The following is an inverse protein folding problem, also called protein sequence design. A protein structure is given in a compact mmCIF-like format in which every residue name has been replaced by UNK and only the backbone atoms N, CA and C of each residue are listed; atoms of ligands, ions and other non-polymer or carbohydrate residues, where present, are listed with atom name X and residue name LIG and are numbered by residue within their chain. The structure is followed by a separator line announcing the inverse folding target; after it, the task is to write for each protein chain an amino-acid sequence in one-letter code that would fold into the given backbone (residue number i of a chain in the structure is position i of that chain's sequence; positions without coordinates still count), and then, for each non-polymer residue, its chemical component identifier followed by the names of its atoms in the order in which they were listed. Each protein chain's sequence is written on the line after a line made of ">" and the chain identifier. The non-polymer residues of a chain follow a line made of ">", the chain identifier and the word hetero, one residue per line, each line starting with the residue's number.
data_IF_729672410976
#
_entry.id   IF_729672410976
#
_cell.length_a   1.000
_cell.length_b   1.000
_cell.length_c   1.000
_cell.angle_alpha   90.00
_cell.angle_beta   90.00
_cell.angle_gamma   90.00
#
_symmetry.space_group_name_H-M   'P 1'
#
loop_
_entity.id
_entity.type
_entity.pdbx_description
1 polymer ?
#
# COMPACT_ATOMS: atom_id res chain seq x y z
N UNK A 1 7.22 11.47 10.24
CA UNK A 1 7.67 11.28 8.55
C UNK A 1 8.80 11.13 8.53
N UNK A 2 9.45 11.99 9.34
CA UNK A 2 11.35 11.63 9.19
C UNK A 2 11.76 10.25 9.49
N UNK A 3 11.21 9.97 10.69
CA UNK A 3 11.53 8.78 12.04
C UNK A 3 10.88 7.63 10.61
N UNK A 4 10.20 7.26 10.25
CA UNK A 4 9.70 6.75 9.28
C UNK A 4 9.92 6.15 8.07
N UNK A 5 10.42 7.08 7.37
CA UNK A 5 11.34 6.96 5.91
C UNK A 5 12.88 7.21 6.15
N UNK A 6 13.51 7.56 7.39
CA UNK A 6 14.89 6.94 7.88
C UNK A 6 15.55 5.05 7.38
N UNK A 7 14.38 4.27 7.86
CA UNK A 7 15.35 3.02 7.41
C UNK A 7 15.20 2.95 6.11
N UNK A 8 14.32 3.24 5.55
CA UNK A 8 13.80 3.60 3.60
C UNK A 8 15.20 3.79 3.28
N UNK A 9 15.82 5.33 3.78
CA UNK A 9 17.27 5.98 3.10
C UNK A 9 18.18 4.68 3.34
N UNK A 10 18.32 3.97 5.04
CA UNK A 10 19.41 3.51 5.01
C UNK A 10 19.44 1.66 4.00
N UNK A 11 18.44 1.49 3.73
CA UNK A 11 18.35 0.58 2.57
C UNK A 11 18.71 0.99 1.41
N UNK A 12 18.40 2.05 0.88
CA UNK A 12 19.06 2.75 -0.19
C UNK A 12 20.72 2.72 -0.29
N UNK A 13 21.46 3.35 1.54
CA UNK A 13 22.42 3.19 1.44
C UNK A 13 23.33 1.86 1.26
N UNK A 14 22.73 1.09 1.74
CA UNK A 14 23.21 -0.28 1.37
C UNK A 14 22.72 -0.69 0.11
N UNK A 15 22.63 -0.21 -0.94
CA UNK A 15 22.64 -0.92 -2.59
C UNK A 15 20.90 -1.56 -2.68
N UNK A 16 20.06 -1.17 -1.78
CA UNK A 16 18.16 -1.97 -2.00
C UNK A 16 17.89 -0.79 -3.07
N UNK A 17 17.70 -1.87 -3.93
CA UNK A 17 16.69 -0.98 -5.13
C UNK A 17 16.15 -1.58 -5.70
N UNK A 18 15.15 -2.43 -4.92
CA UNK A 18 13.67 -3.24 -4.89
C UNK A 18 12.95 -3.15 -3.68
N UNK A 19 12.11 -3.04 -3.28
CA UNK A 19 11.31 -2.81 -1.73
C UNK A 19 9.38 -3.08 -2.70
N UNK A 20 9.36 -4.30 -1.14
CA UNK A 20 7.84 -4.58 -1.09
C UNK A 20 7.27 -4.27 0.33
N UNK A 21 6.18 -3.31 0.36
CA UNK A 21 5.52 -2.84 1.08
C UNK A 21 3.92 -3.31 1.38
N UNK A 22 4.11 -4.12 2.76
CA UNK A 22 2.65 -4.70 3.15
C UNK A 22 2.00 -3.90 4.05
N UNK A 23 0.96 -4.00 3.95
CA UNK A 23 -0.16 -3.34 5.40
C UNK A 23 -1.52 -3.44 5.57
N UNK A 24 -1.93 -3.68 6.49
CA UNK A 24 -3.41 -3.76 7.00
C UNK A 24 -4.55 -3.02 6.26
N UNK A 25 -5.32 -2.70 5.30
CA UNK A 25 -6.10 -1.71 5.28
C UNK A 25 -7.87 -2.44 5.46
N UNK A 26 -8.65 -0.84 5.53
CA UNK A 26 -10.15 -1.04 5.55
C UNK A 26 -10.18 -1.38 3.92
N UNK A 27 -11.62 -1.82 3.39
CA UNK A 27 -11.90 -2.00 2.21
C UNK A 27 -12.95 -0.76 2.20
N UNK A 28 -12.90 0.19 0.90
CA UNK A 28 -13.37 1.08 0.68
C UNK A 28 -14.28 0.80 -0.62
N UNK A 29 -14.01 -0.24 -1.58
CA UNK A 29 -14.39 -0.53 -2.37
C UNK A 29 -15.92 -1.74 -2.24
N UNK A 30 -16.64 -1.57 -2.61
CA UNK A 30 -17.87 -2.61 -2.12
C UNK A 30 -17.82 -3.81 -2.78
N UNK A 31 -16.76 -3.97 -3.44
CA UNK A 31 -17.00 -5.62 -4.27
C UNK A 31 -15.94 -6.45 -3.41
N UNK A 32 -15.06 -5.91 -2.49
CA UNK A 32 -14.00 -6.18 -1.90
C UNK A 32 -14.69 -7.04 -0.53
N UNK A 33 -13.97 -7.80 0.35
CA UNK A 33 -14.17 -8.31 1.64
C UNK A 33 -13.06 -8.65 2.86
N UNK A 34 -12.76 -9.07 3.55
CA UNK A 34 -11.80 -9.30 4.34
C UNK A 34 -11.34 -10.57 4.12
N UNK A 35 -9.65 -10.42 3.96
CA UNK A 35 -9.16 -11.02 3.17
C UNK A 35 -8.69 -11.26 2.31
N UNK A 36 -9.41 -10.33 1.23
CA UNK A 36 -8.52 -10.06 -0.50
C UNK A 36 -7.43 -9.13 -0.01
N UNK A 37 -6.67 -9.74 -1.00
CA UNK A 37 -5.54 -8.48 -1.14
C UNK A 37 -5.61 -7.43 -1.97
N UNK A 38 -5.27 -6.26 -1.94
CA UNK A 38 -5.03 -5.21 -3.32
C UNK A 38 -3.87 -4.63 -3.31
N UNK A 39 -3.46 -4.94 -4.40
CA UNK A 39 -2.06 -4.64 -4.86
C UNK A 39 -2.14 -2.90 -5.04
N UNK A 40 -1.61 -2.06 -4.47
CA UNK A 40 -1.17 -1.02 -4.27
C UNK A 40 -1.08 -0.28 -5.85
N UNK A 41 -2.28 0.23 -6.91
CA UNK A 41 -1.74 1.17 -8.17
C UNK A 41 -1.21 2.36 -7.97
N UNK A 42 -2.17 3.12 -6.87
CA UNK A 42 -1.36 4.37 -6.75
C UNK A 42 -2.09 4.67 -5.21
N UNK A 43 -1.77 6.25 -5.02
CA UNK A 43 -2.48 6.80 -3.62
C UNK A 43 -3.18 8.13 -3.28
N UNK A 44 -3.58 8.21 -2.46
CA UNK A 44 -4.17 9.70 -2.22
C UNK A 44 -3.91 10.05 -1.04
N UNK A 45 -3.42 11.02 -0.54
CA UNK A 45 -3.13 11.64 0.61
C UNK A 45 -3.10 12.98 1.00
N UNK A 46 -3.71 13.73 1.69
CA UNK A 46 -3.76 14.90 1.83
C UNK A 46 -3.44 15.51 3.02
N UNK A 47 -3.39 14.81 3.89
CA UNK A 47 -3.55 15.71 5.59
C UNK A 47 -1.82 14.89 5.86
N UNK A 48 -1.10 14.42 5.40
CA UNK A 48 -0.27 13.93 6.00
C UNK A 48 1.51 14.67 5.66
N UNK A 49 1.87 15.06 6.54
CA UNK A 49 3.38 16.29 6.47
C UNK A 49 4.13 15.03 5.09
N UNK A 50 4.54 15.91 3.95
CA UNK A 50 5.09 14.92 3.32
C UNK A 50 6.80 15.11 3.60
N UNK A 51 7.30 13.69 3.49
CA UNK A 51 8.78 13.69 4.05
C UNK A 51 9.86 13.85 3.34
N UNK A 52 9.53 14.67 2.20
CA UNK A 52 10.34 15.46 1.19
C UNK A 52 10.28 16.92 1.21
N UNK A 53 9.55 17.76 2.53
CA UNK A 53 9.57 18.83 2.18
C UNK A 53 11.11 19.02 3.45
N UNK A 54 11.78 20.12 3.04
CA UNK A 54 12.69 20.59 3.45
C UNK A 54 14.19 21.07 2.71
N UNK A 55 14.86 21.01 3.14
CA UNK A 55 16.48 20.95 1.75
C UNK A 55 16.11 19.93 1.00
N UNK A 56 16.72 19.54 -0.30
CA UNK A 56 16.96 18.15 -0.77
C UNK A 56 18.08 17.72 -0.42
N UNK A 57 18.11 15.85 -0.44
CA UNK A 57 19.41 15.39 -0.23
C UNK A 57 19.12 14.83 -1.32
N UNK A 58 20.40 15.72 -2.50
CA UNK A 58 20.21 15.33 -3.78
C UNK A 58 21.18 13.77 -4.18
N UNK A 59 21.82 13.37 -2.90
CA UNK A 59 22.29 11.88 -2.85
C UNK A 59 20.90 11.08 -3.34
N UNK A 60 19.96 11.13 -2.70
CA UNK A 60 18.68 10.30 -2.89
C UNK A 60 18.32 10.80 -4.13
N UNK A 61 18.27 11.66 -4.50
CA UNK A 61 17.44 12.23 -5.74
C UNK A 61 17.32 13.76 -5.99
N UNK A 62 15.90 13.71 -6.70
CA UNK A 62 15.66 15.14 -7.72
C UNK A 62 14.78 15.85 -6.90
N UNK A 63 15.03 17.35 -6.75
CA UNK A 63 13.69 18.19 -5.70
C UNK A 63 12.76 17.82 -6.07
N UNK A 64 12.40 17.29 -7.19
CA UNK A 64 11.27 17.39 -8.10
C UNK A 64 10.89 15.76 -8.72
N UNK A 65 10.63 14.81 -7.99
CA UNK A 65 9.89 13.20 -8.18
C UNK A 65 9.12 13.35 -9.15
N UNK A 66 8.98 12.88 -9.84
CA UNK A 66 7.92 12.09 -10.85
C UNK A 66 7.64 10.81 -9.82
N UNK A 67 5.77 11.24 -9.79
CA UNK A 67 4.90 10.39 -9.18
C UNK A 67 3.94 9.22 -9.98
N UNK A 68 4.27 8.93 -11.28
CA UNK A 68 3.38 8.66 -11.90
C UNK A 68 3.67 7.08 -11.93
N UNK A 69 4.51 6.50 -11.63
CA UNK A 69 4.88 4.93 -11.31
C UNK A 69 5.50 4.80 -9.98
N UNK A 70 4.96 4.74 -8.61
CA UNK A 70 5.48 4.98 -7.46
C UNK A 70 5.50 3.65 -7.77
N UNK A 71 4.32 2.83 -7.47
CA UNK A 71 4.58 1.52 -7.55
C UNK A 71 4.38 0.82 -8.82
N UNK A 72 5.46 -0.07 -8.81
CA UNK A 72 6.01 -0.19 -10.34
C UNK A 72 5.06 -0.81 -11.06
N UNK A 73 4.59 -0.24 -12.24
CA UNK A 73 3.82 -1.37 -13.22
C UNK A 73 3.92 -2.86 -13.48
N UNK A 74 5.04 -3.40 -13.76
CA UNK A 74 5.85 -4.75 -14.03
C UNK A 74 5.93 -5.40 -12.93
N UNK A 75 5.62 -4.85 -11.68
CA UNK A 75 5.91 -5.34 -10.61
C UNK A 75 4.20 -6.01 -10.07
N UNK A 76 3.46 -4.73 -10.14
CA UNK A 76 1.73 -5.17 -10.19
C UNK A 76 1.21 -6.31 -11.62
N UNK A 77 2.08 -6.29 -12.36
CA UNK A 77 1.13 -7.17 -13.46
C UNK A 77 2.02 -8.58 -12.97
N UNK A 78 3.49 -8.87 -12.39
CA UNK A 78 3.81 -9.98 -12.38
C UNK A 78 2.92 -10.41 -10.84
N UNK A 79 3.16 -9.92 -10.12
CA UNK A 79 1.85 -10.20 -8.70
C UNK A 79 0.98 -10.97 -9.25
N UNK A 80 -0.12 -9.93 -9.74
CA UNK A 80 -1.36 -10.68 -10.81
C UNK A 80 -1.45 -11.65 -11.26
N UNK A 81 -0.53 -12.07 -12.14
CA UNK A 81 -0.14 -13.32 -13.03
C UNK A 81 -0.16 -14.59 -12.07
N UNK A 82 0.98 -14.20 -11.11
CA UNK A 82 1.19 -15.27 -10.12
C UNK A 82 -0.41 -15.76 -9.79
N UNK A 83 -0.62 -14.98 -9.03
CA UNK A 83 -2.48 -14.72 -8.09
C UNK A 83 -3.27 -15.48 -9.23
N UNK A 84 -3.16 -15.01 -10.81
CA UNK A 84 -4.20 -16.49 -11.73
C UNK A 84 -3.85 -17.16 -11.63
N UNK A 85 -2.34 -17.28 -12.01
CA UNK A 85 -1.89 -18.65 -12.21
C UNK A 85 -2.38 -19.92 -11.37
N UNK A 86 -2.18 -19.07 -9.60
CA UNK A 86 -3.03 -20.04 -8.60
C UNK A 86 -4.42 -19.78 -7.90
N UNK A 87 -5.39 -19.15 -9.67
CA UNK A 87 -6.67 -19.17 -9.66
C UNK A 87 -7.31 -18.34 -8.65
N UNK A 88 -6.57 -17.19 -8.03
CA UNK A 88 -6.74 -16.64 -7.12
C UNK A 88 -7.93 -15.77 -7.52
N UNK A 89 -9.12 -15.41 -7.35
CA UNK A 89 -9.98 -14.42 -7.51
C UNK A 89 -10.17 -13.08 -6.76
N UNK A 90 -9.04 -13.81 -5.65
CA UNK A 90 -9.11 -12.39 -4.36
C UNK A 90 -8.24 -11.86 -4.34
N UNK A 91 -7.57 -11.27 -5.56
CA UNK A 91 -6.44 -10.56 -5.69
C UNK A 91 -7.34 -9.18 -6.68
N UNK A 92 -7.10 -7.70 -6.11
CA UNK A 92 -7.59 -6.46 -7.06
C UNK A 92 -6.19 -6.04 -7.07
N UNK A 93 -6.73 -5.07 -7.92
CA UNK A 93 -5.46 -3.58 -8.12
C UNK A 93 -6.43 -2.62 -7.33
N UNK A 94 -5.65 -1.69 -6.95
CA UNK A 94 -6.78 -0.75 -6.32
C UNK A 94 -5.77 0.89 -6.16
N UNK A 95 -6.62 2.40 -5.43
CA UNK A 95 -5.81 3.10 -4.74
C UNK A 95 -6.06 2.73 -3.56
N UNK A 96 -4.60 3.22 -2.56
CA UNK A 96 -4.72 3.24 -1.28
C UNK A 96 -4.79 4.67 -0.82
N UNK A 97 -5.81 5.42 0.05
CA UNK A 97 -6.03 6.58 0.55
C UNK A 97 -5.22 6.19 1.98
N UNK A 98 -4.62 7.33 1.99
CA UNK A 98 -3.76 7.89 3.54
C UNK A 98 -4.83 8.17 4.58
N UNK A 99 -5.29 7.79 5.46
CA UNK A 99 -5.45 8.58 7.03
C UNK A 99 -4.21 8.94 7.86
N UNK A 100 -4.46 9.79 8.63
CA UNK A 100 -3.34 9.96 9.60
C UNK A 100 -3.91 8.75 10.55
N UNK A 101 -5.28 8.38 10.86
CA UNK A 101 -5.21 8.03 12.46
C UNK A 101 -5.26 9.07 13.57
N UNK A 102 -5.31 8.28 15.43
CA UNK A 102 -5.24 7.16 15.15
C UNK A 102 -6.28 6.36 14.90
N UNK A 103 -7.42 7.27 14.92
CA UNK A 103 -8.99 6.65 15.09
C UNK A 103 -9.73 6.37 13.45
N UNK A 104 -10.26 5.61 13.70
CA UNK A 104 -10.56 5.23 12.33
C UNK A 104 -11.86 5.80 11.42
N UNK A 105 -11.93 5.97 10.77
CA UNK A 105 -12.06 7.00 9.65
C UNK A 105 -14.34 7.36 9.77
N UNK A 106 -14.58 7.96 9.97
CA UNK A 106 -16.57 8.10 10.28
C UNK A 106 -17.16 7.94 8.58
N UNK A 107 -18.02 6.97 8.83
CA UNK A 107 -19.23 6.80 7.50
C UNK A 107 -18.82 8.00 6.44
N UNK A 108 -18.99 9.32 6.98
CA UNK A 108 -18.66 10.27 5.67
C UNK A 108 -17.60 10.41 5.49
N UNK A 109 -16.27 10.87 5.65
CA UNK A 109 -15.16 10.14 5.17
C UNK A 109 -15.10 9.24 4.00
N UNK A 110 -15.50 7.86 4.72
CA UNK A 110 -15.19 6.58 4.08
C UNK A 110 -16.27 7.11 2.65
N UNK A 111 -16.92 7.52 2.68
CA UNK A 111 -18.01 8.38 1.27
C UNK A 111 -17.26 9.36 0.51
N UNK A 112 -16.65 10.02 0.82
CA UNK A 112 -15.92 11.05 0.30
C UNK A 112 -14.63 10.09 0.15
N UNK A 113 -13.70 9.34 0.70
CA UNK A 113 -12.58 8.89 -0.01
C UNK A 113 -13.19 7.92 -1.24
N UNK A 114 -14.15 7.29 -0.89
CA UNK A 114 -14.57 6.27 -2.21
C UNK A 114 -15.38 7.18 -3.41
N UNK A 115 -15.57 8.17 -3.48
CA UNK A 115 -16.12 9.33 -4.42
C UNK A 115 -14.72 10.15 -5.11
N UNK A 116 -13.52 10.30 -4.35
CA UNK A 116 -11.80 10.26 -4.66
C UNK A 116 -11.70 9.36 -5.25
N UNK A 117 -11.94 8.12 -5.51
CA UNK A 117 -11.84 6.67 -6.28
C UNK A 117 -10.37 5.81 -5.69
N UNK A 118 -11.03 6.36 -4.09
CA UNK A 118 -9.90 5.22 -3.51
C UNK A 118 -10.94 3.98 -2.93
N UNK A 119 -10.31 2.91 -3.41
CA UNK A 119 -10.53 1.23 -2.76
C UNK A 119 -10.02 0.65 -1.73
N UNK A 120 -9.18 1.37 -0.73
CA UNK A 120 -8.88 0.62 0.14
C UNK A 120 -8.29 2.17 1.21
N UNK A 121 -8.49 1.77 2.37
CA UNK A 121 -7.74 3.63 3.68
C UNK A 121 -7.01 2.50 4.46
N UNK A 122 -6.12 3.37 4.50
CA UNK A 122 -4.92 2.95 5.89
C UNK A 122 -3.85 4.16 6.63
N UNK A 123 -3.05 3.82 7.40
CA UNK A 123 -2.55 4.76 8.04
C UNK A 123 -0.95 4.87 8.19
N UNK A 124 -1.01 4.45 7.12
CA UNK A 124 0.93 3.73 6.80
C UNK A 124 1.48 4.03 5.54
N UNK A 125 2.63 3.44 5.11
CA UNK A 125 3.01 3.38 3.83
C UNK A 125 3.57 3.96 2.92
N UNK A 126 2.51 5.18 2.83
CA UNK A 126 2.75 6.41 1.75
C UNK A 126 3.93 7.39 1.98
N UNK A 127 4.77 7.12 3.04
CA UNK A 127 5.78 8.17 3.39
C UNK A 127 7.16 7.46 2.80
N UNK A 128 6.91 5.66 3.05
CA UNK A 128 7.58 5.56 3.02
C UNK A 128 7.93 4.93 1.19
N UNK A 129 6.61 4.84 0.94
CA UNK A 129 6.54 4.75 -0.69
C UNK A 129 7.40 6.15 -1.43
N UNK A 130 6.95 7.36 -1.09
CA UNK A 130 7.27 8.42 -1.32
C UNK A 130 8.46 8.36 -1.41
N UNK A 131 9.67 7.60 -0.23
CA UNK A 131 10.78 8.25 0.25
C UNK A 131 11.70 7.13 -1.23
N UNK A 132 11.18 5.94 -1.22
CA UNK A 132 11.92 4.96 -1.62
C UNK A 132 11.55 5.43 -3.28
N UNK A 133 10.52 5.86 -3.94
CA UNK A 133 10.10 6.29 -5.30
C UNK A 133 11.12 7.60 -5.85
N UNK A 134 11.48 8.66 -4.36
CA UNK A 134 12.03 9.86 -4.77
C UNK A 134 13.74 9.37 -5.00
N UNK A 135 14.11 7.94 -4.46
CA UNK A 135 15.19 7.51 -4.20
C UNK A 135 15.36 6.15 -5.78
N UNK A 136 14.03 6.37 -6.92
CA UNK A 136 14.47 5.60 -7.64
C UNK A 136 14.21 3.96 -7.39
N UNK A 137 13.81 3.58 -6.40
CA UNK A 137 13.90 1.98 -5.97
C UNK A 137 12.23 1.74 -7.20
N UNK A 138 11.95 0.46 -6.95
CA UNK A 138 10.89 -0.37 -7.80
C UNK A 138 10.32 -1.03 -6.56
N UNK A 139 9.39 -0.30 -6.49
CA UNK A 139 8.07 -1.11 -5.56
C UNK A 139 7.01 -1.69 -5.82
N UNK A 140 7.04 -2.27 -4.92
CA UNK A 140 5.37 -3.26 -5.45
C UNK A 140 4.75 -2.87 -3.70
N UNK A 141 3.57 -2.49 -3.66
CA UNK A 141 2.56 -2.55 -2.64
C UNK A 141 1.36 -3.17 -2.61
N UNK A 142 1.25 -3.68 -1.29
CA UNK A 142 -0.25 -4.92 -1.09
C UNK A 142 -0.88 -4.71 0.13
N UNK A 143 -1.90 -4.47 -0.32
CA UNK A 143 -2.69 -4.78 1.30
C UNK A 143 -3.15 -5.71 0.83
N UNK A 144 -3.89 -6.22 2.46
CA UNK A 144 -4.67 -7.17 3.46
C UNK A 144 -5.91 -6.44 3.25
N UNK A 145 -7.13 -6.16 3.05
CA UNK A 145 -7.98 -5.97 3.55
C UNK A 145 -8.66 -6.66 4.88
N UNK A 146 -8.41 -5.79 6.10
CA UNK A 146 -8.72 -6.58 7.24
C UNK A 146 -10.61 -6.52 7.37
N UNK A 147 -10.76 -5.63 7.22
CA UNK A 147 -12.23 -5.35 7.48
C UNK A 147 -12.87 -4.76 6.39
N UNK A 148 -14.19 -4.32 6.40
CA UNK A 148 -14.94 -3.05 5.37
C UNK A 148 -14.64 -1.80 6.20
N UNK A 149 -14.24 -0.85 6.00
CA UNK A 149 -13.78 0.52 6.24
C UNK A 149 -15.43 1.00 6.82
N UNK A 150 -15.41 1.98 7.76
CA UNK A 150 -16.71 2.63 8.45
C UNK A 150 -17.72 2.73 7.79
N UNK A 151 -19.18 1.97 7.96
CA UNK A 151 -19.99 2.40 7.48
C UNK A 151 -20.39 1.95 6.31
N UNK A 152 -19.93 0.83 6.09
CA UNK A 152 -19.57 -0.17 5.10
C UNK A 152 -20.38 -1.53 5.90
N UNK A 153 -19.96 -2.02 6.57
CA UNK A 153 -20.58 -3.00 7.33
C UNK A 153 -21.33 -2.38 8.76
N UNK A 154 -21.75 -3.17 8.99
CA UNK A 154 -23.17 -2.53 10.28
C UNK A 154 -22.67 -2.05 11.77
N UNK A 155 -21.59 -2.89 11.93
CA UNK A 155 -21.33 -3.67 13.58
C UNK A 155 -20.12 -3.00 14.24
N UNK A 156 -19.37 -2.96 12.88
CA UNK A 156 -17.91 -2.71 13.40
C UNK A 156 -16.78 -3.37 14.15
N UNK A 157 -17.53 -4.89 14.37
CA UNK A 157 -16.74 -5.97 15.02
C UNK A 157 -15.21 -6.71 14.08
N UNK A 158 -14.76 -6.12 13.80
CA UNK A 158 -13.65 -6.68 13.18
C UNK A 158 -12.53 -7.18 13.71
N UNK A 159 -12.55 -8.47 13.03
CA UNK A 159 -11.32 -9.27 13.55
C UNK A 159 -10.06 -8.70 12.50
N UNK A 160 -9.79 -7.97 13.03
CA UNK A 160 -8.61 -7.44 11.89
C UNK A 160 -7.27 -8.59 12.35
N UNK A 161 -6.65 -8.93 13.57
CA UNK A 161 -5.93 -9.64 13.57
C UNK A 161 -5.47 -10.76 13.20
N UNK A 162 -7.13 -11.97 13.19
CA UNK A 162 -6.99 -13.33 12.60
C UNK A 162 -7.19 -12.99 10.99
N UNK A 163 -8.05 -11.90 10.55
CA UNK A 163 -7.97 -11.70 9.36
C UNK A 163 -6.90 -11.26 8.12
N UNK A 164 -5.82 -10.65 9.61
CA UNK A 164 -4.82 -10.56 8.68
C UNK A 164 -4.01 -11.85 8.71
N UNK A 165 -3.90 -12.62 10.12
CA UNK A 165 -3.02 -13.73 9.73
C UNK A 165 -3.14 -15.04 8.82
N UNK A 166 -4.55 -15.05 8.44
CA UNK A 166 -5.33 -15.97 7.27
C UNK A 166 -4.63 -15.41 6.20
N UNK A 167 -4.57 -14.22 5.71
CA UNK A 167 -4.51 -13.82 4.51
C UNK A 167 -3.46 -13.76 4.61
N UNK A 168 -2.50 -13.46 5.16
CA UNK A 168 -0.99 -13.35 5.56
C UNK A 168 -0.20 -14.43 4.91
N UNK A 169 -0.63 -15.46 5.55
CA UNK A 169 -0.15 -17.06 4.65
C UNK A 169 0.19 -16.66 3.46
N UNK A 170 -1.17 -16.78 2.87
CA UNK A 170 -1.46 -16.91 1.14
C UNK A 170 -0.04 -15.80 0.67
N UNK A 171 -0.65 -14.13 1.12
CA UNK A 171 0.25 -13.10 0.85
C UNK A 171 1.99 -13.69 0.69
N UNK A 172 3.02 -14.47 1.84
CA UNK A 172 3.69 -15.07 2.03
C UNK A 172 3.71 -15.59 0.65
N UNK A 173 3.16 -16.39 0.27
CA UNK A 173 3.46 -17.60 -0.81
C UNK A 173 3.29 -16.65 -2.16
N UNK A 174 3.13 -15.82 -1.87
CA UNK A 174 2.59 -15.20 -3.59
C UNK A 174 4.07 -13.86 -3.85
N UNK A 175 4.53 -13.71 -2.36
CA UNK A 175 5.13 -12.88 -2.33
C UNK A 175 6.85 -13.45 -2.40
N UNK A 176 6.85 -14.91 -1.86
CA UNK A 176 8.15 -15.74 -2.51
C UNK A 176 8.22 -16.16 -4.11
N UNK A 177 6.97 -16.18 -4.38
CA UNK A 177 6.90 -16.52 -5.72
C UNK A 177 6.92 -15.46 -6.81
N UNK A 178 6.86 -13.76 -6.15
CA UNK A 178 7.06 -12.77 -6.47
C UNK A 178 8.99 -12.42 -7.03
N UNK A 179 9.53 -13.13 -5.65
CA UNK A 179 11.03 -12.54 -5.47
C UNK A 179 11.62 -13.58 -6.53
N UNK A 180 11.35 -14.67 -6.75
CA UNK A 180 12.07 -15.58 -8.04
C UNK A 180 11.41 -14.96 -8.74
N UNK A 181 10.50 -14.67 -9.29
CA UNK A 181 9.91 -14.27 -10.69
C UNK A 181 10.96 -12.92 -11.03
N UNK A 182 11.20 -12.17 -10.02
CA UNK A 182 11.99 -10.43 -10.29
C UNK A 182 13.57 -10.74 -10.19
N UNK A 183 14.20 -11.83 -9.67
CA UNK A 183 15.84 -12.29 -9.51
C UNK A 183 16.30 -12.04 -11.29
#
# INVERSE_FOLDING_TARGET
>A
PEDVVYPIREAKLLGVEKAIFTNAAGGINLSYRPGDLMVISDYIQFNMKNPLIGPNLDEFGPRFPSSCDVYHKPYREIFRKIAAEHRDERVFEGVYFYASGPQFETPAEIRAMRTLGADGVGMSTVAESMAAAHMGMKLLGISVITNMASGIEADGSWNIDETAKEAGKRLAEYIIAFIDAIR
#
